data_IF_208728262375
#
_entry.id   IF_208728262375
#
_cell.length_a   1.000
_cell.length_b   1.000
_cell.length_c   1.000
_cell.angle_alpha   90.00
_cell.angle_beta   90.00
_cell.angle_gamma   90.00
#
_symmetry.space_group_name_H-M   'P 1'
#
loop_
_entity.id
_entity.type
_entity.pdbx_description
1 polymer ?
#
# COMPACT_ATOMS: atom_id res chain seq x y z
N UNK A 1 -51.07 -32.01 39.69
CA UNK A 1 -49.86 -32.68 39.58
C UNK A 1 -49.22 -33.99 38.09
N UNK A 2 -49.28 -33.07 36.95
CA UNK A 2 -47.39 -32.74 37.64
C UNK A 2 -46.89 -31.34 36.56
N UNK A 3 -46.20 -30.66 37.29
CA UNK A 3 -44.66 -30.30 37.25
C UNK A 3 -44.18 -30.19 35.25
N UNK A 4 -44.28 -29.94 34.56
CA UNK A 4 -43.66 -29.80 33.83
C UNK A 4 -42.42 -29.34 34.49
N UNK A 5 -41.26 -29.93 34.37
CA UNK A 5 -40.33 -29.90 34.69
C UNK A 5 -39.22 -28.57 33.79
N UNK A 6 -39.05 -28.02 34.20
CA UNK A 6 -37.85 -26.95 33.87
C UNK A 6 -36.67 -27.94 33.23
N UNK A 7 -37.12 -28.22 31.73
CA UNK A 7 -36.03 -29.23 31.34
C UNK A 7 -34.20 -27.98 30.74
N UNK A 8 -33.80 -28.53 32.03
CA UNK A 8 -32.48 -27.58 32.17
C UNK A 8 -31.17 -27.98 30.90
N UNK A 9 -31.15 -27.29 30.14
CA UNK A 9 -30.36 -27.02 28.93
C UNK A 9 -28.90 -27.96 29.11
N UNK A 10 -29.07 -29.07 28.38
CA UNK A 10 -27.81 -29.46 28.75
C UNK A 10 -26.48 -29.13 28.98
N UNK A 11 -25.62 -29.80 29.56
CA UNK A 11 -24.71 -28.92 30.31
C UNK A 11 -23.53 -28.73 29.02
N UNK A 12 -23.76 -29.35 27.79
CA UNK A 12 -23.05 -29.38 26.45
C UNK A 12 -23.30 -28.00 25.55
N UNK A 13 -24.43 -27.88 25.84
CA UNK A 13 -24.88 -26.59 25.01
C UNK A 13 -24.41 -25.29 25.74
N UNK A 14 -23.54 -25.60 27.09
CA UNK A 14 -23.28 -24.10 27.91
C UNK A 14 -21.76 -23.88 27.44
N UNK A 15 -21.30 -24.79 27.26
CA UNK A 15 -19.83 -25.02 26.80
C UNK A 15 -19.59 -25.26 25.20
N UNK A 16 -20.83 -24.93 24.45
CA UNK A 16 -20.38 -24.99 23.01
C UNK A 16 -19.58 -23.92 22.87
N UNK A 17 -18.51 -23.83 22.19
CA UNK A 17 -17.69 -22.27 21.66
C UNK A 17 -18.93 -21.47 20.68
N UNK A 18 -18.82 -20.07 21.13
CA UNK A 18 -19.92 -19.72 20.05
C UNK A 18 -19.88 -19.88 18.44
N UNK A 19 -20.35 -20.85 17.74
CA UNK A 19 -20.29 -20.99 16.32
C UNK A 19 -20.37 -19.28 15.54
N UNK A 20 -19.39 -18.90 15.44
CA UNK A 20 -18.70 -17.50 14.70
C UNK A 20 -17.60 -16.79 14.74
N UNK A 21 -16.55 -17.91 14.84
CA UNK A 21 -15.50 -16.99 14.39
C UNK A 21 -15.15 -16.64 13.53
N UNK A 22 -15.90 -14.96 12.76
CA UNK A 22 -16.32 -14.60 11.84
C UNK A 22 -14.47 -14.75 11.04
N UNK A 23 -14.63 -15.15 9.96
CA UNK A 23 -13.55 -15.07 8.75
C UNK A 23 -13.45 -13.99 8.13
N UNK A 24 -13.98 -12.75 8.84
CA UNK A 24 -14.21 -11.40 7.79
C UNK A 24 -12.81 -10.38 8.47
N UNK A 25 -12.25 -10.51 9.68
CA UNK A 25 -12.05 -9.82 10.98
C UNK A 25 -10.40 -10.02 10.07
N UNK A 26 -9.91 -10.98 9.58
CA UNK A 26 -8.94 -11.62 9.55
C UNK A 26 -8.17 -10.31 8.18
N UNK A 27 -8.83 -10.11 7.30
CA UNK A 27 -8.67 -9.23 5.73
C UNK A 27 -9.09 -7.69 6.17
N UNK A 28 -9.41 -7.13 7.41
CA UNK A 28 -9.63 -5.85 8.32
C UNK A 28 -8.17 -5.73 8.32
N UNK A 29 -7.85 -6.41 9.39
CA UNK A 29 -6.43 -6.23 9.87
C UNK A 29 -5.01 -5.89 9.01
N UNK A 30 -5.52 -6.72 7.71
CA UNK A 30 -4.35 -7.04 6.82
C UNK A 30 -4.53 -5.60 6.05
N UNK A 31 -5.54 -4.97 5.67
CA UNK A 31 -5.53 -3.88 4.97
C UNK A 31 -5.08 -2.40 5.50
N UNK A 32 -5.98 -2.40 7.15
CA UNK A 32 -5.71 -1.63 8.14
C UNK A 32 -4.01 -1.44 8.41
N UNK A 33 -3.39 -2.35 8.72
CA UNK A 33 -2.14 -2.39 8.95
C UNK A 33 -1.44 -1.52 8.01
N UNK A 34 -1.83 -1.91 6.16
CA UNK A 34 -1.03 -1.32 5.01
C UNK A 34 -1.36 0.39 5.04
N UNK A 35 -2.68 0.72 5.03
CA UNK A 35 -3.09 1.98 5.93
C UNK A 35 -2.07 2.93 6.57
N UNK A 36 -2.07 2.16 7.88
CA UNK A 36 -1.04 2.67 9.00
C UNK A 36 0.44 2.32 8.63
N UNK A 37 1.30 1.69 7.98
CA UNK A 37 2.06 1.72 7.10
C UNK A 37 2.50 2.92 6.08
N UNK A 38 1.21 3.01 5.15
CA UNK A 38 1.59 4.21 3.99
C UNK A 38 1.12 5.62 4.56
N UNK A 39 1.21 5.56 6.08
CA UNK A 39 0.38 6.72 6.86
C UNK A 39 2.03 6.73 7.24
N UNK A 40 2.41 5.99 7.48
CA UNK A 40 4.40 6.28 8.73
C UNK A 40 4.70 6.54 7.40
N UNK A 41 5.26 6.14 6.17
CA UNK A 41 6.38 6.52 5.14
C UNK A 41 5.97 8.29 4.65
N UNK A 42 4.50 8.38 4.60
CA UNK A 42 3.98 9.70 4.50
C UNK A 42 4.85 10.81 5.21
N UNK A 43 4.75 10.41 6.84
CA UNK A 43 5.27 11.12 7.75
C UNK A 43 6.79 11.06 7.55
N UNK A 44 7.41 9.59 7.16
CA UNK A 44 8.95 9.93 7.64
C UNK A 44 9.11 10.93 5.57
N UNK A 45 9.08 11.17 4.52
CA UNK A 45 9.38 11.83 3.87
C UNK A 45 8.89 13.39 4.28
N UNK A 46 7.68 13.64 4.97
CA UNK A 46 7.26 14.63 5.38
C UNK A 46 8.31 14.87 6.19
N UNK A 47 8.82 14.60 7.19
CA UNK A 47 9.88 15.10 8.00
C UNK A 47 11.35 15.65 6.68
N UNK A 48 11.24 14.51 5.74
CA UNK A 48 12.89 15.12 5.41
C UNK A 48 12.37 16.54 4.61
N UNK A 49 11.06 16.66 3.59
CA UNK A 49 10.80 17.87 3.02
C UNK A 49 10.81 19.19 3.95
N UNK A 50 10.32 19.60 5.34
CA UNK A 50 10.07 19.94 6.30
C UNK A 50 11.37 20.47 6.95
N UNK A 51 12.49 19.85 6.52
CA UNK A 51 13.87 19.70 7.12
C UNK A 51 14.58 20.35 5.60
N UNK A 52 14.36 20.45 4.47
CA UNK A 52 14.81 20.85 3.43
C UNK A 52 13.85 22.13 2.87
N UNK A 53 13.08 22.22 3.68
CA UNK A 53 12.42 23.93 3.52
C UNK A 53 13.05 24.90 4.28
N UNK A 54 13.38 24.29 5.86
CA UNK A 54 13.78 25.12 7.21
C UNK A 54 15.37 25.56 6.53
N UNK A 55 16.15 24.55 6.23
CA UNK A 55 17.54 24.96 5.72
C UNK A 55 17.19 25.81 4.35
N UNK A 56 16.60 25.39 3.46
CA UNK A 56 16.14 26.67 2.08
C UNK A 56 15.73 27.80 2.69
N UNK A 57 14.79 28.43 3.96
CA UNK A 57 14.62 29.53 4.22
C UNK A 57 15.69 30.22 5.08
N UNK A 58 16.57 29.33 5.71
CA UNK A 58 17.79 29.76 6.71
C UNK A 58 19.09 30.00 5.89
N UNK A 59 19.35 29.49 4.43
CA UNK A 59 20.66 29.88 3.64
C UNK A 59 19.89 31.26 3.36
N UNK A 60 21.38 32.18 3.37
CA UNK A 60 22.14 33.62 2.95
C UNK A 60 22.15 33.24 1.49
N UNK A 61 22.65 32.54 0.72
CA UNK A 61 22.93 32.35 -0.47
C UNK A 61 22.80 30.93 -0.66
N UNK A 62 21.94 30.64 -2.02
CA UNK A 62 21.30 29.51 -2.60
C UNK A 62 21.98 29.39 -3.94
N UNK A 63 22.57 28.02 -4.71
CA UNK A 63 22.68 27.89 -5.75
C UNK A 63 21.36 28.31 -6.56
N UNK A 64 22.38 28.76 -7.82
CA UNK A 64 20.88 29.53 -8.98
C UNK A 64 19.72 27.93 -9.53
N UNK A 65 18.81 27.85 -9.25
CA UNK A 65 18.06 26.75 -10.17
C UNK A 65 18.94 26.72 -11.64
N UNK A 66 18.90 24.94 -11.85
CA UNK A 66 19.55 24.37 -12.73
C UNK A 66 20.67 24.55 -13.78
N UNK A 67 21.63 24.85 -12.73
CA UNK A 67 23.31 24.74 -12.61
C UNK A 67 23.91 23.16 -12.55
N UNK A 68 23.12 22.48 -11.67
CA UNK A 68 23.80 21.00 -11.60
C UNK A 68 22.47 20.13 -11.87
N UNK A 69 20.98 20.83 -11.66
CA UNK A 69 19.94 19.31 -12.04
C UNK A 69 19.76 19.83 -13.37
N UNK A 70 20.02 18.28 -14.54
CA UNK A 70 19.32 18.26 -15.28
C UNK A 70 18.18 17.57 -15.27
N UNK A 71 17.17 18.98 -15.38
CA UNK A 71 15.18 19.25 -15.84
C UNK A 71 14.65 18.23 -16.32
N UNK A 72 15.77 17.97 -18.52
CA UNK A 72 14.96 17.01 -19.14
C UNK A 72 15.16 15.48 -18.22
N UNK A 73 16.33 15.13 -17.81
CA UNK A 73 16.40 13.81 -17.52
C UNK A 73 15.79 13.42 -16.20
N UNK A 74 15.73 14.15 -15.38
CA UNK A 74 14.18 14.25 -14.23
C UNK A 74 12.97 14.05 -14.77
N UNK A 75 12.66 14.62 -15.35
CA UNK A 75 11.14 15.01 -16.06
C UNK A 75 11.06 13.68 -16.93
N UNK A 76 11.95 12.76 -17.60
CA UNK A 76 11.55 12.04 -18.62
C UNK A 76 11.90 10.77 -17.16
N UNK A 77 12.75 10.87 -16.20
CA UNK A 77 12.61 9.85 -15.18
C UNK A 77 11.47 9.43 -14.34
N UNK A 78 10.65 10.81 -14.00
CA UNK A 78 8.89 10.99 -13.40
C UNK A 78 8.13 10.43 -14.32
N UNK A 79 8.33 10.53 -15.82
CA UNK A 79 7.37 10.16 -16.94
C UNK A 79 7.55 8.30 -16.67
N UNK A 80 8.83 8.13 -16.39
CA UNK A 80 8.81 6.23 -16.44
C UNK A 80 7.92 6.23 -15.38
N UNK A 81 8.25 6.41 -13.89
CA UNK A 81 7.25 6.21 -13.20
C UNK A 81 5.97 5.87 -12.96
N UNK A 82 5.33 7.20 -13.31
CA UNK A 82 4.08 7.18 -14.00
C UNK A 82 3.72 6.18 -14.48
N UNK A 83 4.23 5.49 -15.67
CA UNK A 83 3.96 4.64 -16.82
C UNK A 83 4.18 3.40 -16.12
N UNK A 84 4.70 3.30 -15.10
CA UNK A 84 5.02 2.28 -14.15
C UNK A 84 3.41 1.99 -13.32
N UNK A 85 3.38 3.20 -12.89
CA UNK A 85 2.40 3.18 -12.50
C UNK A 85 0.72 2.42 -12.81
N UNK A 86 0.50 2.84 -14.07
CA UNK A 86 -0.15 2.69 -14.97
C UNK A 86 0.07 1.00 -15.49
N UNK A 87 0.91 0.90 -16.02
CA UNK A 87 1.22 -0.86 -15.89
C UNK A 87 0.90 -1.99 -14.57
N UNK A 88 0.87 -1.17 -13.51
CA UNK A 88 0.73 -1.67 -11.92
C UNK A 88 -1.46 -1.84 -12.22
N UNK A 89 -1.62 -0.96 -12.60
CA UNK A 89 -3.30 -1.00 -12.41
C UNK A 89 -3.96 -1.98 -13.82
N UNK A 90 -3.06 -2.01 -14.76
CA UNK A 90 -3.80 -2.91 -15.98
C UNK A 90 -3.03 -4.28 -15.37
N UNK A 91 -2.32 -4.78 -14.55
CA UNK A 91 -2.06 -5.57 -13.24
C UNK A 91 -3.27 -5.84 -12.69
N UNK A 92 -3.58 -5.30 -12.11
CA UNK A 92 -4.69 -5.06 -10.92
C UNK A 92 -5.70 -5.43 -12.02
N UNK A 93 -6.13 -4.79 -12.83
CA UNK A 93 -7.22 -5.64 -14.02
C UNK A 93 -7.65 -6.70 -14.30
N UNK A 94 -6.55 -7.17 -14.97
CA UNK A 94 -5.84 -8.46 -15.09
C UNK A 94 -6.26 -9.54 -14.48
N UNK A 95 -5.92 -9.46 -13.52
CA UNK A 95 -6.55 -10.27 -11.86
C UNK A 95 -7.34 -10.27 -11.39
N UNK A 96 -8.60 -9.06 -11.39
CA UNK A 96 -10.19 -9.06 -11.76
C UNK A 96 -10.30 -9.61 -12.54
N UNK A 97 -10.35 -9.68 -13.72
CA UNK A 97 -10.68 -10.87 -14.98
C UNK A 97 -10.14 -12.24 -14.86
N UNK A 98 -9.32 -12.58 -13.93
CA UNK A 98 -8.88 -13.69 -13.21
C UNK A 98 -7.98 -14.39 -14.29
N UNK A 99 -7.12 -13.62 -15.27
CA UNK A 99 -6.07 -13.61 -16.02
C UNK A 99 -4.83 -13.87 -15.61
N UNK A 100 -4.37 -15.05 -14.72
CA UNK A 100 -3.19 -14.77 -13.82
C UNK A 100 -2.01 -14.74 -14.86
N UNK A 101 -2.25 -15.32 -16.40
CA UNK A 101 -0.45 -14.95 -16.95
C UNK A 101 -0.55 -13.63 -17.37
N UNK A 102 -2.09 -12.52 -17.52
CA UNK A 102 -1.83 -11.64 -17.58
C UNK A 102 -1.48 -10.74 -16.63
N UNK A 103 -1.91 -11.06 -15.25
CA UNK A 103 -1.04 -10.40 -14.25
C UNK A 103 0.56 -10.53 -14.36
N UNK A 104 1.07 -11.93 -14.55
CA UNK A 104 2.35 -12.09 -14.39
C UNK A 104 3.33 -11.23 -15.01
N UNK A 105 2.72 -11.39 -16.49
CA UNK A 105 3.62 -10.22 -17.36
C UNK A 105 3.05 -8.81 -17.00
N UNK A 106 2.21 -8.47 -16.77
CA UNK A 106 1.75 -6.57 -16.35
C UNK A 106 2.99 -6.58 -15.18
N UNK A 107 2.98 -7.18 -14.11
CA UNK A 107 3.89 -6.98 -12.89
C UNK A 107 5.27 -7.32 -13.03
N UNK A 108 5.65 -8.43 -14.35
CA UNK A 108 6.93 -8.37 -15.37
C UNK A 108 7.41 -6.57 -15.61
N UNK A 109 6.48 -6.58 -16.04
CA UNK A 109 6.59 -4.70 -16.70
C UNK A 109 7.11 -3.58 -15.66
N UNK A 110 5.93 -4.07 -14.75
CA UNK A 110 5.94 -3.13 -13.85
C UNK A 110 7.09 -3.06 -13.00
N UNK A 111 7.94 -3.62 -12.65
CA UNK A 111 9.45 -4.03 -11.81
C UNK A 111 10.58 -3.31 -13.11
N UNK A 112 10.16 -4.29 -14.22
CA UNK A 112 11.11 -3.99 -15.24
C UNK A 112 11.35 -1.80 -15.47
N UNK A 113 9.96 -1.74 -15.71
CA UNK A 113 10.15 0.09 -15.45
C UNK A 113 10.68 1.03 -14.59
N UNK A 114 10.11 0.37 -13.54
CA UNK A 114 10.79 0.71 -11.77
C UNK A 114 12.41 0.42 -11.76
N UNK A 115 12.68 -0.47 -12.41
CA UNK A 115 14.32 -0.66 -12.35
C UNK A 115 15.05 0.10 -13.41
N UNK A 116 14.44 0.01 -14.19
CA UNK A 116 15.03 1.55 -15.28
C UNK A 116 15.10 2.66 -14.28
N UNK A 117 14.21 2.91 -13.87
CA UNK A 117 14.25 4.57 -13.32
C UNK A 117 14.96 4.30 -12.10
N UNK A 118 15.46 2.83 -11.17
CA UNK A 118 16.36 3.67 -10.58
C UNK A 118 17.95 3.38 -11.09
N UNK A 119 18.12 2.46 -12.64
CA UNK A 119 19.45 2.63 -13.30
C UNK A 119 19.43 3.82 -13.73
N UNK A 120 18.55 5.05 -13.65
CA UNK A 120 18.60 6.53 -14.48
C UNK A 120 19.40 7.47 -13.34
N UNK A 121 18.19 7.27 -12.05
CA UNK A 121 18.91 7.93 -11.12
C UNK A 121 19.87 8.13 -10.70
#
# INVERSE_FOLDING_TARGET
>A
MTTHAADAMPAQAIMAPPEGVEPGAEVYHQKLGMWVFLLSEIMFFTALIGAYLILRFSAVEWMAPGEELNVPVTATNTFILICSSVTMVKAYAAIADGNQRALRWWLVATVLIGATFVGIQ
#
